data_IF_373937700856
#
_entry.id   IF_373937700856
#
_cell.length_a   1.000
_cell.length_b   1.000
_cell.length_c   1.000
_cell.angle_alpha   90.00
_cell.angle_beta   90.00
_cell.angle_gamma   90.00
#
_symmetry.space_group_name_H-M   'P 1'
#
loop_
_entity.id
_entity.type
_entity.pdbx_description
1 polymer ?
#
# COMPACT_ATOMS: atom_id res chain seq x y z
N UNK A 1 6.88 0.74 -15.13
CA UNK A 1 7.10 1.68 -16.23
C UNK A 1 7.97 2.50 -16.84
N UNK A 2 8.41 3.05 -17.96
CA UNK A 2 9.63 3.26 -18.35
C UNK A 2 9.87 5.09 -17.57
N UNK A 3 8.72 5.60 -17.79
CA UNK A 3 8.71 6.93 -16.87
C UNK A 3 8.92 6.95 -15.40
N UNK A 4 9.03 6.30 -14.84
CA UNK A 4 8.83 5.68 -13.32
C UNK A 4 10.48 5.55 -12.89
N UNK A 5 11.16 6.71 -12.83
CA UNK A 5 12.23 6.24 -12.41
C UNK A 5 12.69 7.26 -11.23
N UNK A 6 13.70 6.53 -10.25
CA UNK A 6 14.21 7.88 -8.90
C UNK A 6 15.33 8.05 -9.23
N UNK A 7 15.62 9.57 -9.49
CA UNK A 7 16.29 10.37 -10.52
C UNK A 7 17.57 10.38 -9.58
N UNK A 8 17.30 10.08 -8.37
CA UNK A 8 18.71 10.63 -7.34
C UNK A 8 19.66 8.49 -7.67
N UNK A 9 18.81 7.79 -8.08
CA UNK A 9 19.80 6.76 -8.23
C UNK A 9 19.53 6.00 -9.88
N UNK A 10 18.34 6.78 -10.38
CA UNK A 10 18.80 6.41 -11.55
C UNK A 10 18.10 4.67 -12.05
N UNK A 11 17.44 4.51 -11.03
CA UNK A 11 16.87 3.19 -11.10
C UNK A 11 15.25 3.07 -11.21
N UNK A 12 14.71 2.34 -11.67
CA UNK A 12 13.35 1.87 -12.14
C UNK A 12 12.48 1.72 -11.25
N UNK A 13 11.26 2.37 -10.78
CA UNK A 13 10.76 2.16 -9.71
C UNK A 13 9.34 1.34 -10.67
N UNK A 14 8.84 0.01 -9.79
CA UNK A 14 7.57 -0.37 -10.22
C UNK A 14 6.41 -0.46 -9.26
N UNK A 15 5.03 -0.27 -10.15
CA UNK A 15 4.01 -0.36 -9.46
C UNK A 15 3.45 -2.05 -8.78
N UNK A 16 2.88 -2.04 -7.77
CA UNK A 16 2.07 -3.14 -7.34
C UNK A 16 1.25 -3.76 -8.02
N UNK A 17 0.41 -2.49 -8.79
CA UNK A 17 -0.47 -3.00 -10.04
C UNK A 17 -0.73 -1.73 -10.97
N UNK A 18 -0.45 -1.93 -11.79
CA UNK A 18 -0.86 -0.98 -12.95
C UNK A 18 -1.88 -1.31 -14.39
N UNK A 19 -3.05 -0.38 -14.21
CA UNK A 19 -3.78 -0.42 -14.97
C UNK A 19 -3.48 0.66 -16.56
N UNK A 20 -3.81 0.24 -17.33
CA UNK A 20 -3.76 0.84 -18.71
C UNK A 20 -4.67 2.05 -19.01
N UNK A 21 -5.95 1.60 -18.09
CA UNK A 21 -6.54 3.13 -17.59
C UNK A 21 -6.27 4.12 -17.37
N UNK A 22 -4.95 4.20 -16.95
CA UNK A 22 -4.16 5.30 -15.89
C UNK A 22 -4.40 4.69 -14.82
N UNK A 23 -4.17 3.94 -13.88
CA UNK A 23 -4.59 3.55 -12.95
C UNK A 23 -3.46 2.65 -11.88
N UNK A 24 -2.52 3.15 -10.91
CA UNK A 24 -2.32 2.30 -10.20
C UNK A 24 -2.25 2.44 -8.78
N UNK A 25 -1.59 1.26 -8.09
CA UNK A 25 -2.42 0.69 -7.15
C UNK A 25 -1.13 0.38 -6.09
N UNK A 26 -0.47 0.72 -5.17
CA UNK A 26 0.27 0.93 -3.84
C UNK A 26 -0.15 0.31 -2.95
N UNK A 27 0.22 -0.46 -2.11
CA UNK A 27 0.10 -0.95 -0.78
C UNK A 27 1.44 -0.51 0.18
N UNK A 28 1.02 0.57 1.11
CA UNK A 28 1.93 1.27 2.01
C UNK A 28 1.85 0.52 3.53
N UNK A 29 2.07 -0.66 3.58
CA UNK A 29 2.13 -0.96 5.22
C UNK A 29 2.79 0.18 6.21
N UNK A 30 2.86 -0.27 7.57
CA UNK A 30 2.96 0.76 8.52
C UNK A 30 4.63 0.69 8.67
N UNK A 31 5.20 -0.25 7.52
CA UNK A 31 6.90 -0.55 8.11
C UNK A 31 7.00 1.28 7.11
N UNK A 32 6.41 1.82 6.67
CA UNK A 32 6.43 2.92 6.40
C UNK A 32 6.52 4.36 6.74
N UNK A 33 5.79 4.25 7.73
CA UNK A 33 5.57 5.22 8.59
C UNK A 33 6.15 5.19 9.76
N UNK A 34 6.72 4.09 10.29
CA UNK A 34 7.33 4.00 12.00
C UNK A 34 8.25 2.80 12.24
N UNK A 35 9.17 3.27 12.88
CA UNK A 35 10.53 2.49 13.26
C UNK A 35 9.93 1.34 13.55
N UNK A 36 10.03 0.14 13.60
CA UNK A 36 9.55 -1.23 14.22
C UNK A 36 11.00 -1.95 14.97
N UNK A 37 10.39 -3.03 15.42
CA UNK A 37 12.05 -3.98 16.08
C UNK A 37 13.31 -4.06 15.28
N UNK A 38 12.51 -4.39 13.92
CA UNK A 38 13.46 -4.76 12.48
C UNK A 38 13.66 -3.66 12.14
N UNK A 39 12.72 -2.85 12.08
CA UNK A 39 13.20 -1.64 10.98
C UNK A 39 13.62 -0.37 12.09
N UNK A 40 14.62 -0.67 12.35
CA UNK A 40 14.46 0.78 13.81
C UNK A 40 15.19 1.66 13.42
N UNK A 41 16.27 1.95 11.73
CA UNK A 41 16.92 2.86 11.67
C UNK A 41 15.74 3.77 10.59
N UNK A 42 15.94 5.43 11.40
CA UNK A 42 14.94 6.13 11.27
C UNK A 42 15.62 7.18 9.55
N UNK A 43 16.80 6.77 9.15
CA UNK A 43 17.25 7.21 8.11
C UNK A 43 16.84 6.24 6.52
N UNK A 44 16.40 5.08 6.91
CA UNK A 44 15.97 4.01 5.72
C UNK A 44 14.43 4.19 5.92
N UNK A 45 13.85 4.41 7.04
CA UNK A 45 12.16 5.16 6.78
C UNK A 45 11.80 6.31 6.20
N UNK A 46 12.87 7.01 6.08
CA UNK A 46 12.88 8.95 5.60
C UNK A 46 13.05 8.66 4.20
N UNK A 47 13.85 7.96 3.41
CA UNK A 47 14.34 7.49 2.67
C UNK A 47 13.11 5.98 2.03
N UNK A 48 12.45 5.53 2.19
CA UNK A 48 11.15 5.24 1.70
C UNK A 48 10.37 6.00 1.70
N UNK A 49 9.43 6.58 2.49
CA UNK A 49 8.93 8.05 2.61
C UNK A 49 8.81 8.97 1.41
N UNK A 50 10.52 9.21 1.39
CA UNK A 50 11.07 10.25 0.21
C UNK A 50 10.48 9.17 -1.30
N UNK A 51 11.42 8.29 -1.58
CA UNK A 51 10.06 7.04 -2.38
C UNK A 51 9.45 7.19 -2.95
N UNK A 52 8.69 7.04 -2.03
CA UNK A 52 6.94 6.88 -2.06
C UNK A 52 6.22 8.24 -2.69
N UNK A 53 6.77 9.33 -1.88
CA UNK A 53 6.82 10.74 -2.15
C UNK A 53 6.74 10.94 -4.20
N UNK A 54 7.96 10.08 -4.20
CA UNK A 54 8.84 10.40 -5.40
C UNK A 54 7.72 9.59 -6.52
N UNK A 55 7.00 9.14 -6.20
CA UNK A 55 6.53 7.96 -6.86
C UNK A 55 5.56 8.37 -7.13
N UNK A 56 4.47 8.90 -5.66
CA UNK A 56 3.26 9.24 -6.30
C UNK A 56 3.34 10.80 -7.10
N UNK A 57 4.66 11.80 -6.95
CA UNK A 57 4.78 12.88 -7.92
C UNK A 57 4.47 12.78 -8.94
N UNK A 58 5.94 12.03 -9.00
CA UNK A 58 5.63 11.34 -10.99
C UNK A 58 4.51 10.60 -11.53
N UNK A 59 3.97 9.51 -11.05
CA UNK A 59 2.47 9.33 -11.29
C UNK A 59 1.51 10.46 -11.48
N UNK A 60 1.39 11.19 -10.37
CA UNK A 60 0.48 12.54 -10.91
C UNK A 60 0.91 13.47 -12.46
N UNK A 61 2.17 13.52 -12.13
CA UNK A 61 2.72 14.49 -13.91
C UNK A 61 2.86 13.63 -14.95
N UNK A 62 2.86 12.22 -14.88
CA UNK A 62 2.01 11.30 -15.78
C UNK A 62 0.73 11.29 -16.40
N UNK A 63 -0.58 12.47 -15.47
CA UNK A 63 -1.57 11.76 -15.57
C UNK A 63 -2.01 10.29 -14.68
N UNK A 64 -1.29 9.85 -14.30
CA UNK A 64 -2.25 8.68 -13.67
C UNK A 64 -2.30 8.90 -11.99
N UNK A 65 -3.60 8.36 -12.00
CA UNK A 65 -4.66 7.98 -10.99
C UNK A 65 -4.06 7.12 -9.59
N UNK A 66 -3.24 7.88 -9.10
CA UNK A 66 -1.69 6.71 -8.08
C UNK A 66 -2.79 6.36 -6.52
N UNK A 67 -3.72 5.56 -6.34
CA UNK A 67 -3.91 4.66 -5.25
C UNK A 67 -3.07 4.15 -4.20
N UNK A 68 -3.41 4.74 -3.42
CA UNK A 68 -2.17 4.26 -2.24
C UNK A 68 -3.49 3.61 -1.44
N UNK A 69 -2.89 2.00 -0.86
CA UNK A 69 -3.95 1.28 -0.01
C UNK A 69 -2.94 1.05 1.16
N UNK A 70 -3.53 1.56 2.33
CA UNK A 70 -3.11 0.93 4.08
C UNK A 70 -3.57 -0.17 4.76
N UNK A 71 -2.79 -0.34 5.60
CA UNK A 71 -3.11 -1.81 6.10
C UNK A 71 -5.06 -2.14 6.51
N UNK A 72 -5.68 -1.10 7.31
CA UNK A 72 -6.77 -1.15 7.80
C UNK A 72 -7.74 -1.34 6.40
N UNK A 73 -7.49 -0.83 5.64
CA UNK A 73 -8.33 -0.38 4.04
C UNK A 73 -8.22 -1.88 3.07
N UNK A 74 -7.38 -2.68 3.64
CA UNK A 74 -7.19 -4.31 2.86
C UNK A 74 -8.56 -4.86 3.45
N UNK A 75 -9.71 -4.99 3.51
CA UNK A 75 -10.91 -5.67 3.58
C UNK A 75 -11.84 -4.98 2.18
N UNK A 76 -12.93 -6.13 1.81
CA UNK A 76 -13.35 -6.25 0.27
C UNK A 76 -14.00 -4.42 0.63
N UNK A 77 -14.71 -4.13 1.39
CA UNK A 77 -15.82 -3.17 1.18
C UNK A 77 -14.61 -1.54 1.57
N UNK A 78 -14.11 -1.08 1.89
CA UNK A 78 -12.77 -0.25 1.58
C UNK A 78 -12.08 -0.36 0.01
N UNK A 79 -11.42 -1.56 0.14
CA UNK A 79 -11.27 -2.02 -1.33
C UNK A 79 -11.96 -1.41 -2.54
N UNK A 80 -12.86 -1.86 -2.44
CA UNK A 80 -14.10 -1.33 -3.19
C UNK A 80 -14.80 0.36 -3.42
N UNK A 81 -14.71 0.80 -2.49
CA UNK A 81 -14.32 2.53 -2.05
C UNK A 81 -13.22 3.00 -2.65
N UNK A 82 -11.89 2.39 -2.74
CA UNK A 82 -10.79 2.76 -3.13
C UNK A 82 -10.29 2.72 -4.47
N UNK A 83 -11.39 2.07 -5.83
CA UNK A 83 -11.14 2.02 -6.86
C UNK A 83 -11.79 2.92 -7.73
N UNK A 84 -11.16 3.52 -8.49
CA UNK A 84 -11.33 4.68 -9.17
C UNK A 84 -12.64 4.47 -10.52
N UNK A 85 -13.79 5.16 -10.53
CA UNK A 85 -14.49 5.09 -11.24
C UNK A 85 -13.80 4.60 -12.84
N UNK A 86 -13.15 5.20 -13.38
CA UNK A 86 -12.34 5.46 -14.71
C UNK A 86 -12.46 3.32 -14.78
N UNK A 87 -11.82 2.27 -13.56
CA UNK A 87 -11.70 1.29 -13.28
C UNK A 87 -12.64 0.18 -14.02
N UNK A 88 -13.15 -0.57 -14.99
CA UNK A 88 -14.62 -1.31 -15.19
C UNK A 88 -14.43 -2.00 -13.45
N UNK A 89 -15.37 -2.11 -13.31
CA UNK A 89 -15.40 -3.44 -11.90
C UNK A 89 -16.58 -4.15 -12.47
N UNK A 90 -16.15 -5.71 -12.47
CA UNK A 90 -16.94 -6.52 -12.13
C UNK A 90 -17.88 -6.92 -11.77
N UNK A 91 -19.43 -7.65 -11.49
CA UNK A 91 -20.08 -8.01 -10.63
C UNK A 91 -18.78 -9.25 -9.73
N UNK A 92 -19.66 -9.33 -8.35
CA UNK A 92 -18.68 -10.17 -7.48
C UNK A 92 -19.56 -10.48 -6.78
N UNK A 93 -19.54 -12.09 -6.68
CA UNK A 93 -20.41 -12.69 -5.60
C UNK A 93 -19.23 -13.02 -4.14
N UNK A 94 -20.19 -11.68 -3.08
CA UNK A 94 -19.39 -11.67 -1.95
C UNK A 94 -19.76 -12.54 -1.26
N UNK A 95 -20.76 -13.60 -1.32
CA UNK A 95 -20.45 -14.94 -0.77
C UNK A 95 -19.90 -16.00 -1.59
N UNK A 96 -18.71 -15.85 -2.36
CA UNK A 96 -18.39 -16.99 -3.22
C UNK A 96 -17.19 -17.21 -2.22
N UNK A 97 -16.45 -18.00 -2.69
CA UNK A 97 -15.63 -18.95 -1.79
C UNK A 97 -13.69 -18.40 -1.44
N UNK A 98 -14.26 -17.32 -2.68
CA UNK A 98 -12.98 -16.55 -3.04
C UNK A 98 -12.83 -15.64 -2.23
N UNK A 99 -13.94 -14.61 -1.96
CA UNK A 99 -14.29 -13.37 -0.67
C UNK A 99 -14.32 -14.14 0.30
N UNK A 100 -14.60 -14.69 0.80
CA UNK A 100 -14.69 -15.38 2.35
C UNK A 100 -13.27 -15.46 2.37
N UNK A 101 -12.28 -16.41 1.76
CA UNK A 101 -11.22 -16.54 1.86
C UNK A 101 -10.13 -15.20 1.97
N UNK A 102 -10.63 -14.53 0.76
CA UNK A 102 -9.44 -13.39 1.29
C UNK A 102 -10.07 -12.23 2.41
N UNK A 103 -11.26 -11.96 2.41
CA UNK A 103 -11.50 -11.44 3.96
C UNK A 103 -10.68 -12.25 5.21
N UNK A 104 -11.24 -13.49 5.23
CA UNK A 104 -10.17 -14.20 6.33
C UNK A 104 -9.23 -13.99 6.50
N UNK A 105 -8.33 -14.24 5.39
CA UNK A 105 -6.65 -13.28 5.61
C UNK A 105 -6.41 -12.35 5.52
N UNK A 106 -7.43 -11.33 5.31
CA UNK A 106 -6.89 -9.89 5.51
C UNK A 106 -7.11 -9.76 6.83
N UNK A 107 -8.11 -9.92 7.68
CA UNK A 107 -8.43 -9.91 8.97
C UNK A 107 -7.53 -10.52 9.83
N UNK A 108 -6.67 -11.62 9.44
CA UNK A 108 -6.02 -12.09 10.21
C UNK A 108 -4.57 -11.45 10.12
N UNK A 109 -4.22 -10.82 8.89
CA UNK A 109 -2.92 -9.89 8.67
C UNK A 109 -3.51 -8.68 9.33
N UNK A 110 -4.28 -8.30 9.19
CA UNK A 110 -4.86 -6.68 9.72
C UNK A 110 -4.41 -6.75 11.13
N UNK A 111 -5.23 -8.13 12.08
CA UNK A 111 -5.22 -8.39 13.38
C UNK A 111 -3.27 -8.34 13.63
N UNK A 112 -2.60 -9.66 13.14
CA UNK A 112 -1.13 -9.53 13.04
C UNK A 112 -0.70 -8.52 13.43
N UNK A 113 -0.94 -7.20 12.52
CA UNK A 113 -0.19 -6.01 12.12
C UNK A 113 -0.43 -4.80 13.47
N UNK A 114 -1.57 -5.29 13.94
CA UNK A 114 -2.19 -3.80 14.89
C UNK A 114 -1.79 -4.76 16.03
N UNK A 115 -1.40 -6.01 16.79
CA UNK A 115 -1.11 -6.72 17.38
C UNK A 115 0.88 -6.72 17.58
N UNK A 116 1.22 -6.73 16.41
CA UNK A 116 2.96 -6.48 16.17
C UNK A 116 3.18 -5.16 17.12
N UNK A 117 2.13 -3.97 16.31
CA UNK A 117 1.84 -2.35 16.79
C UNK A 117 1.99 -2.01 17.90
N UNK A 118 1.82 -2.90 18.67
CA UNK A 118 0.50 -2.91 20.32
C UNK A 118 1.79 -2.99 21.12
N UNK A 119 2.54 -3.99 20.78
CA UNK A 119 3.80 -4.97 21.84
C UNK A 119 5.20 -4.03 21.40
N UNK A 120 5.33 -3.62 20.04
CA UNK A 120 6.44 -2.14 20.02
C UNK A 120 5.87 -1.06 21.05
N UNK A 121 5.00 -0.51 21.16
CA UNK A 121 4.54 0.59 21.98
C UNK A 121 4.57 0.57 23.22
N UNK A 122 4.52 -0.83 23.81
CA UNK A 122 4.59 -1.37 25.57
C UNK A 122 6.22 -1.35 25.09
N UNK A 123 6.97 -1.60 24.15
CA UNK A 123 8.02 -2.05 24.68
C UNK A 123 8.75 -0.45 24.74
N UNK A 124 8.22 0.52 24.23
CA UNK A 124 9.81 1.84 23.83
C UNK A 124 8.78 2.81 25.54
N UNK A 125 8.09 1.87 26.00
CA UNK A 125 7.61 3.17 27.03
C UNK A 125 8.12 2.41 28.59
N UNK A 126 8.68 1.16 28.27
CA UNK A 126 9.89 0.76 29.88
C UNK A 126 11.01 0.72 29.83
#
# INVERSE_FOLDING_TARGET
PSFLVNLETQKTMEYDRYYREGVAFEYNGSQHYTPTQRFSDIHEIRKTQLRDHLKAGLSQRQGIVYVEIIENELNLDSMLENIPDILPLRPIDKNSTYIRGLTRLSEEYITNCMTMRLKEQRSESV
#
